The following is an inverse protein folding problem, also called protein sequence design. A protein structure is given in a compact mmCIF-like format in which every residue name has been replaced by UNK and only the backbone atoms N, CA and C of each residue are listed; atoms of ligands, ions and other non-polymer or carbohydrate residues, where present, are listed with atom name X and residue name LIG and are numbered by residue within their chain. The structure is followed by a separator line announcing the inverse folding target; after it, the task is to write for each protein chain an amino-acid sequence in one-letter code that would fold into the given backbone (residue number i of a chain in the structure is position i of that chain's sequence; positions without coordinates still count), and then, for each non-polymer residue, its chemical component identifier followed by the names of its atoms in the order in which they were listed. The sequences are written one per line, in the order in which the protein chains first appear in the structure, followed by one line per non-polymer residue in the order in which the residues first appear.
data_IF_879568532670
#
_entry.id   IF_879568532670
#
_cell.length_a   1.000
_cell.length_b   1.000
_cell.length_c   1.000
_cell.angle_alpha   90.00
_cell.angle_beta   90.00
_cell.angle_gamma   90.00
#
_symmetry.space_group_name_H-M   'P 1'
#
loop_
_entity.id
_entity.type
_entity.pdbx_description
1 polymer ?
#
# COMPACT_ATOMS: atom_id res chain seq x y z
N UNK A 1 10.89 7.47 24.52
CA UNK A 1 9.70 7.17 24.56
C UNK A 1 9.02 7.02 23.26
N UNK A 2 8.27 6.30 23.26
CA UNK A 2 7.21 5.49 21.91
C UNK A 2 6.99 6.83 20.94
N UNK A 3 6.72 7.13 19.64
CA UNK A 3 6.46 8.44 18.92
C UNK A 3 5.03 7.95 18.77
N UNK A 4 4.27 9.44 19.17
CA UNK A 4 3.19 10.04 19.00
C UNK A 4 2.87 9.96 17.12
N UNK A 5 1.95 8.63 16.87
CA UNK A 5 1.77 8.93 15.64
C UNK A 5 0.05 9.18 15.31
N UNK A 6 -0.07 9.58 14.29
CA UNK A 6 -1.60 9.81 13.87
C UNK A 6 -1.78 9.39 12.20
N UNK A 7 -2.42 8.69 11.78
CA UNK A 7 -2.49 8.90 10.62
C UNK A 7 -4.48 9.31 10.16
N UNK A 8 -4.10 9.96 8.83
CA UNK A 8 -5.46 10.85 8.68
C UNK A 8 -6.00 10.36 7.09
N UNK A 9 -6.76 9.58 7.13
CA UNK A 9 -7.44 9.06 5.59
C UNK A 9 -9.13 9.00 5.55
N UNK A 10 -9.60 8.84 4.59
CA UNK A 10 -10.79 8.45 4.48
C UNK A 10 -11.12 7.12 5.35
N UNK A 11 -12.07 6.58 5.36
CA UNK A 11 -12.56 5.28 6.19
C UNK A 11 -12.63 3.86 4.64
N UNK A 12 -11.34 4.19 4.66
CA UNK A 12 -11.08 2.88 3.28
C UNK A 12 -9.70 2.62 3.39
N UNK A 13 -9.29 1.62 3.08
CA UNK A 13 -7.86 0.96 2.84
C UNK A 13 -6.81 2.10 1.97
N UNK A 14 -7.22 2.10 0.88
CA UNK A 14 -6.55 2.80 -0.51
C UNK A 14 -5.41 3.17 -0.44
N UNK A 15 -5.20 4.69 -0.06
CA UNK A 15 -3.03 4.99 -0.12
C UNK A 15 -2.89 5.18 1.45
N UNK A 16 -3.76 4.70 2.55
CA UNK A 16 -3.12 4.83 3.61
C UNK A 16 -3.05 3.38 4.22
N UNK A 17 -3.61 2.16 3.82
CA UNK A 17 -3.25 0.95 3.83
C UNK A 17 -1.54 0.75 3.88
N UNK A 18 -1.08 0.92 3.12
CA UNK A 18 0.44 0.20 2.99
C UNK A 18 1.34 1.15 4.34
N UNK A 19 0.78 2.65 4.97
CA UNK A 19 1.18 2.97 6.13
C UNK A 19 0.71 2.14 7.20
N UNK A 20 -0.43 2.11 7.16
CA UNK A 20 -1.19 1.07 8.27
C UNK A 20 -0.96 -0.06 8.95
N UNK A 21 -0.31 -0.58 7.54
CA UNK A 21 0.45 -2.36 7.41
C UNK A 21 2.05 -1.94 7.71
N UNK A 22 2.61 -1.10 7.72
CA UNK A 22 3.73 -0.53 8.21
C UNK A 22 4.10 -0.84 9.56
N UNK A 23 3.02 0.13 9.91
CA UNK A 23 2.99 0.43 11.65
C UNK A 23 2.82 -0.49 12.27
N UNK A 24 1.35 -1.27 11.49
CA UNK A 24 1.42 -2.76 12.38
C UNK A 24 3.18 -3.72 12.20
N UNK A 25 3.37 -3.89 11.57
CA UNK A 25 4.49 -4.79 11.14
C UNK A 25 5.33 -4.07 12.47
N UNK A 26 5.66 -3.07 12.69
CA UNK A 26 6.58 -2.39 13.21
C UNK A 26 6.51 -2.60 14.69
N UNK A 27 5.09 -2.92 15.13
CA UNK A 27 4.19 -2.72 16.09
C UNK A 27 4.18 -1.32 16.96
N UNK A 28 4.10 -0.74 16.23
CA UNK A 28 3.82 1.20 16.24
C UNK A 28 2.63 1.25 16.82
N UNK A 29 2.51 1.60 17.71
CA UNK A 29 0.57 2.03 18.32
C UNK A 29 0.47 3.80 17.66
N UNK A 30 -0.39 3.89 16.99
CA UNK A 30 -1.09 5.06 16.64
C UNK A 30 -2.71 5.37 16.17
N UNK A 31 -2.82 6.55 16.33
CA UNK A 31 -4.28 6.86 15.75
C UNK A 31 -4.78 6.65 14.35
N UNK A 32 -5.47 6.52 14.19
CA UNK A 32 -6.39 5.74 12.57
C UNK A 32 -7.33 6.84 12.70
N UNK A 33 -7.19 7.84 12.77
CA UNK A 33 -8.53 8.74 12.26
C UNK A 33 -8.92 8.63 10.49
N UNK A 34 -10.39 7.87 10.97
CA UNK A 34 -10.96 7.69 9.46
C UNK A 34 -11.76 8.92 9.15
N UNK A 35 -12.38 8.95 7.76
CA UNK A 35 -12.97 10.22 7.68
C UNK A 35 -14.05 9.65 7.06
N UNK A 36 -15.25 9.68 6.89
CA UNK A 36 -16.40 9.70 5.82
C UNK A 36 -15.60 10.12 4.50
N UNK A 37 -16.06 9.04 3.45
CA UNK A 37 -15.91 8.99 2.42
C UNK A 37 -16.17 10.52 1.65
N UNK A 38 -15.90 11.26 0.87
CA UNK A 38 -16.50 12.54 0.68
C UNK A 38 -17.53 12.48 -0.35
N UNK A 39 -17.46 11.19 -1.14
CA UNK A 39 -18.65 11.04 -2.00
C UNK A 39 -20.08 10.32 -0.67
N UNK A 40 -19.91 9.88 0.30
CA UNK A 40 -21.20 10.06 1.16
C UNK A 40 -21.37 10.97 1.98
N UNK A 41 -20.35 12.15 2.74
CA UNK A 41 -20.67 13.12 3.08
C UNK A 41 -19.13 13.67 2.84
N UNK A 42 -19.22 14.56 1.94
CA UNK A 42 -17.81 15.92 1.95
C UNK A 42 -17.68 16.50 2.91
N UNK A 43 -19.06 17.01 4.16
CA UNK A 43 -18.39 17.98 4.97
C UNK A 43 -16.93 17.83 5.45
N UNK A 44 -16.65 17.00 6.50
CA UNK A 44 -15.04 16.56 7.39
C UNK A 44 -14.51 16.59 6.28
N UNK A 45 -14.42 15.97 5.21
CA UNK A 45 -13.69 16.33 4.22
C UNK A 45 -13.18 17.92 3.75
N UNK A 46 -14.29 18.81 3.40
CA UNK A 46 -14.07 19.93 2.87
C UNK A 46 -13.83 21.21 4.22
N UNK A 47 -13.82 20.53 5.51
CA UNK A 47 -13.27 21.14 6.24
C UNK A 47 -12.31 21.21 7.15
N UNK A 48 -11.35 19.77 6.54
CA UNK A 48 -9.78 19.57 6.29
C UNK A 48 -9.10 20.09 5.21
N UNK A 49 -9.93 19.88 4.07
CA UNK A 49 -8.72 20.31 3.18
C UNK A 49 -7.79 21.55 2.80
N UNK A 50 -8.50 22.53 3.11
CA UNK A 50 -7.84 24.00 3.38
C UNK A 50 -6.85 24.01 4.34
N UNK A 51 -6.73 22.88 5.16
CA UNK A 51 -5.64 22.80 6.11
C UNK A 51 -4.86 21.91 5.98
N UNK A 52 -4.93 21.21 4.47
CA UNK A 52 -3.69 19.79 4.44
C UNK A 52 -2.75 21.04 3.63
N UNK A 53 -1.01 20.25 3.69
CA UNK A 53 -0.32 20.77 2.49
C UNK A 53 -0.29 20.94 1.21
N UNK A 54 -1.17 19.69 0.88
CA UNK A 54 -1.54 19.69 -0.97
C UNK A 54 -2.99 19.35 -1.31
N UNK A 55 -4.21 20.28 -0.65
CA UNK A 55 -5.33 19.87 -0.64
C UNK A 55 -5.43 17.96 -0.48
N UNK A 56 -4.80 17.16 -0.02
CA UNK A 56 -5.59 15.75 -0.22
C UNK A 56 -4.41 15.27 0.83
N UNK A 57 -5.14 13.93 0.77
CA UNK A 57 -4.94 12.29 2.45
C UNK A 57 -4.30 11.51 1.52
N UNK A 58 -3.79 10.46 1.93
CA UNK A 58 -3.68 10.98 3.90
C UNK A 58 -2.25 11.79 4.48
N UNK A 59 -2.20 11.91 5.56
CA UNK A 59 -2.03 13.04 6.35
C UNK A 59 -1.14 11.89 7.41
N UNK A 60 0.22 12.11 8.12
CA UNK A 60 0.78 11.32 8.45
C UNK A 60 1.03 12.56 9.90
N UNK A 61 0.55 12.46 10.97
CA UNK A 61 1.27 13.21 11.88
C UNK A 61 2.10 12.46 12.85
N UNK A 62 4.10 13.09 13.06
CA UNK A 62 4.59 12.34 13.48
C UNK A 62 5.23 12.91 14.08
N UNK A 63 5.24 12.88 16.01
CA UNK A 63 5.69 13.64 16.72
C UNK A 63 5.82 15.01 16.61
N UNK A 64 4.23 15.55 16.08
CA UNK A 64 3.75 16.83 16.02
C UNK A 64 4.53 17.13 14.85
N UNK A 65 5.27 16.78 13.81
CA UNK A 65 5.18 17.12 12.58
C UNK A 65 4.38 16.68 11.57
N UNK A 66 4.13 17.21 10.43
CA UNK A 66 2.89 16.59 9.42
C UNK A 66 3.53 16.33 8.27
N UNK A 67 3.36 15.01 7.86
CA UNK A 67 3.55 14.68 6.69
C UNK A 67 2.63 14.34 5.53
N UNK A 68 2.70 14.21 4.48
CA UNK A 68 1.75 14.64 3.32
C UNK A 68 2.52 13.97 1.71
N UNK A 69 1.26 13.39 0.48
CA UNK A 69 2.32 12.40 0.22
C UNK A 69 2.05 11.11 0.75
N UNK A 70 1.16 9.95 -0.08
CA UNK A 70 0.91 8.94 0.53
C UNK A 70 2.31 8.32 0.24
N UNK A 71 2.92 8.59 -1.08
CA UNK A 71 4.18 7.18 -0.86
C UNK A 71 5.37 8.05 0.03
N UNK A 72 5.58 9.22 0.14
CA UNK A 72 6.86 10.00 0.74
C UNK A 72 6.61 9.57 2.59
N UNK A 73 4.93 9.62 3.09
CA UNK A 73 4.75 8.65 4.13
C UNK A 73 5.32 7.30 4.27
N UNK A 74 4.81 6.40 3.04
CA UNK A 74 4.97 5.25 3.75
C UNK A 74 6.18 4.81 3.28
N UNK A 75 7.10 5.77 1.96
CA UNK A 75 8.77 4.98 2.75
C UNK A 75 9.53 5.95 3.91
N UNK A 76 9.18 7.13 4.37
CA UNK A 76 9.16 7.33 5.57
C UNK A 76 8.82 6.14 7.11
N UNK A 77 8.00 5.93 7.10
CA UNK A 77 7.75 4.45 7.70
C UNK A 77 7.94 3.09 7.79
N UNK A 78 8.94 3.40 6.19
CA UNK A 78 9.47 2.05 6.39
C UNK A 78 11.01 2.33 6.79
N UNK A 79 11.15 3.45 6.50
CA UNK A 79 12.59 3.88 7.13
C UNK A 79 12.81 3.34 8.77
N UNK A 80 11.96 4.14 9.55
CA UNK A 80 11.17 3.76 10.93
C UNK A 80 11.21 2.58 11.21
N UNK A 81 10.34 1.52 10.62
CA UNK A 81 10.66 0.06 10.85
C UNK A 81 11.49 -0.69 10.19
N UNK A 82 12.64 -0.13 9.57
CA UNK A 82 13.76 -0.88 8.95
C UNK A 82 13.48 -1.93 7.72
N UNK A 83 12.56 -1.34 6.93
CA UNK A 83 12.24 -2.33 5.84
C UNK A 83 12.69 -1.10 4.23
N UNK A 84 12.97 0.01 4.84
CA UNK A 84 13.36 0.44 3.58
C UNK A 84 14.75 -0.01 2.39
N UNK A 85 15.41 -1.22 3.07
CA UNK A 85 16.17 -1.62 2.61
C UNK A 85 17.85 -1.43 3.04
N UNK A 86 18.93 -1.92 2.94
CA UNK A 86 20.53 -2.19 4.08
C UNK A 86 20.93 -1.29 3.47
N UNK A 87 21.19 -0.91 2.07
CA UNK A 87 22.06 -0.09 1.39
C UNK A 87 21.04 0.64 0.12
N UNK A 88 22.04 1.70 -0.35
CA UNK A 88 20.98 2.64 -1.15
C UNK A 88 20.84 1.70 -2.22
N UNK A 89 21.19 0.78 -3.09
CA UNK A 89 20.95 -0.28 -4.07
C UNK A 89 19.41 -1.02 -3.61
N UNK A 90 19.26 -1.96 -2.24
CA UNK A 90 18.61 -1.99 -2.16
C UNK A 90 17.29 -1.19 -1.54
N UNK A 91 17.14 0.37 -1.10
CA UNK A 91 16.29 0.80 -0.98
C UNK A 91 16.08 1.65 -2.69
N UNK A 92 16.96 1.29 -3.43
CA UNK A 92 16.25 1.94 -4.73
C UNK A 92 15.75 0.71 -5.70
N UNK A 93 16.19 -0.50 -5.53
CA UNK A 93 15.20 -1.60 -5.80
C UNK A 93 13.87 -1.63 -5.30
N UNK A 94 13.55 -1.57 -3.63
CA UNK A 94 12.36 -1.17 -3.19
C UNK A 94 11.91 0.21 -3.56
N UNK A 95 12.20 0.66 -4.07
CA UNK A 95 11.60 1.63 -4.56
C UNK A 95 10.87 1.60 -6.14
N UNK A 96 12.19 1.23 -6.98
CA UNK A 96 11.46 1.16 -8.20
C UNK A 96 10.39 -0.41 -8.32
N UNK A 97 9.79 -1.07 -7.02
CA UNK A 97 9.09 -2.00 -7.54
C UNK A 97 7.52 -1.54 -6.93
N UNK A 98 7.92 -0.57 -5.34
CA UNK A 98 6.88 0.27 -5.16
C UNK A 98 6.01 1.00 -6.49
N UNK A 99 7.00 1.82 -7.08
CA UNK A 99 6.44 2.61 -8.18
C UNK A 99 5.53 2.03 -9.08
N UNK A 100 6.40 0.53 -9.56
CA UNK A 100 5.79 -0.26 -10.73
C UNK A 100 4.47 -0.63 -9.67
N UNK A 101 4.10 -0.75 -8.72
CA UNK A 101 2.57 -1.17 -7.75
C UNK A 101 1.78 0.38 -8.04
N UNK A 102 2.43 1.09 -7.85
CA UNK A 102 2.03 2.73 -7.75
C UNK A 102 1.04 3.10 -8.69
N UNK A 103 1.82 2.76 -9.91
CA UNK A 103 1.35 2.43 -11.21
C UNK A 103 0.14 1.76 -11.56
N UNK A 104 0.21 0.75 -11.45
CA UNK A 104 -0.57 -0.36 -11.16
C UNK A 104 -1.88 0.10 -10.99
N UNK A 105 -1.92 0.32 -9.26
CA UNK A 105 -3.17 1.18 -8.63
C UNK A 105 -3.64 2.52 -9.08
N UNK A 106 -2.89 3.07 -9.55
CA UNK A 106 -3.04 4.17 -10.40
C UNK A 106 -3.91 4.13 -11.62
N UNK A 107 -3.88 3.38 -12.66
CA UNK A 107 -3.94 2.61 -13.61
C UNK A 107 -6.01 1.97 -13.00
N UNK A 108 -5.78 1.44 -11.74
CA UNK A 108 -6.86 0.97 -11.62
C UNK A 108 -7.80 1.74 -11.18
N UNK A 109 -7.48 2.51 -9.97
CA UNK A 109 -8.21 3.89 -10.14
C UNK A 109 -8.95 4.27 -11.00
N UNK A 110 -8.17 4.82 -11.71
CA UNK A 110 -8.49 5.58 -13.51
C UNK A 110 -9.85 4.53 -13.97
N UNK A 111 -9.42 3.10 -14.04
CA UNK A 111 -10.29 2.41 -14.36
C UNK A 111 -11.93 2.33 -13.69
N UNK A 112 -11.70 2.19 -12.22
CA UNK A 112 -12.89 2.40 -11.58
C UNK A 112 -13.82 3.66 -11.58
N UNK A 113 -12.55 5.16 -11.75
CA UNK A 113 -13.61 5.80 -11.54
C UNK A 113 -14.21 6.61 -12.76
N UNK A 114 -13.60 5.96 -13.95
CA UNK A 114 -14.32 6.34 -15.03
C UNK A 114 -15.90 5.78 -15.65
N UNK A 115 -16.49 5.00 -14.43
CA UNK A 115 -17.12 4.18 -14.81
C UNK A 115 -18.08 3.59 -16.14
N UNK A 116 -16.50 3.04 -16.66
CA UNK A 116 -16.24 2.34 -17.94
C UNK A 116 -16.21 1.00 -18.12
N UNK A 117 -16.91 0.15 -18.31
CA UNK A 117 -17.12 -1.21 -18.29
C UNK A 117 -15.87 -2.05 -18.93
N UNK A 118 -15.66 -1.06 -20.47
CA UNK A 118 -14.71 -1.44 -21.37
C UNK A 118 -13.34 -1.06 -20.67
N UNK A 119 -12.88 -0.11 -20.20
CA UNK A 119 -11.76 0.46 -19.72
C UNK A 119 -11.89 -0.50 -18.07
N UNK A 120 -12.53 -1.03 -17.33
CA UNK A 120 -12.37 -2.40 -16.35
C UNK A 120 -12.13 -3.49 -16.89
N UNK A 121 -13.09 -4.00 -18.11
CA UNK A 121 -11.86 -5.29 -18.57
C UNK A 121 -10.80 -4.90 -18.86
N UNK A 122 -10.53 -3.87 -19.73
CA UNK A 122 -8.63 -3.79 -20.24
C UNK A 122 -7.97 -3.63 -19.08
N UNK A 123 -8.57 -3.58 -17.79
CA UNK A 123 -7.81 -3.13 -16.50
C UNK A 123 -7.45 -4.53 -15.96
N UNK A 124 -8.52 -5.77 -15.86
CA UNK A 124 -8.58 -6.48 -15.23
C UNK A 124 -8.18 -7.86 -16.37
N UNK A 125 -8.43 -7.84 -17.89
CA UNK A 125 -7.61 -8.51 -18.39
C UNK A 125 -6.35 -8.44 -19.05
N UNK A 126 -5.88 -7.24 -19.08
CA UNK A 126 -4.67 -7.59 -20.24
C UNK A 126 -3.95 -6.29 -19.20
N UNK A 127 -3.78 -5.33 -18.65
CA UNK A 127 -3.32 -3.91 -17.75
C UNK A 127 -2.52 -4.61 -16.70
N UNK A 128 -3.46 -5.08 -15.74
CA UNK A 128 -2.97 -5.88 -14.41
C UNK A 128 -2.24 -7.61 -14.70
N UNK A 129 -2.43 -8.61 -15.21
CA UNK A 129 -1.90 -9.53 -15.29
C UNK A 129 -0.48 -9.43 -15.91
N UNK A 130 -0.42 -8.56 -17.48
CA UNK A 130 0.63 -7.91 -17.85
C UNK A 130 2.05 -7.30 -16.76
N UNK A 131 1.34 -6.71 -16.05
CA UNK A 131 1.98 -5.85 -15.21
C UNK A 131 2.45 -6.77 -13.88
N UNK A 132 2.04 -8.01 -13.76
CA UNK A 132 1.78 -8.93 -12.95
C UNK A 132 2.94 -10.04 -13.22
N UNK A 133 2.75 -10.07 -14.56
CA UNK A 133 3.84 -10.95 -15.01
C UNK A 133 5.20 -10.38 -15.03
N UNK A 134 5.57 -9.10 -14.89
CA UNK A 134 7.04 -8.24 -15.23
C UNK A 134 7.25 -8.39 -13.78
N UNK A 135 6.59 -8.18 -12.93
CA UNK A 135 6.51 -8.13 -11.46
C UNK A 135 7.24 -9.39 -11.02
N UNK A 136 6.27 -10.74 -11.34
CA UNK A 136 6.80 -12.38 -10.97
C UNK A 136 8.15 -12.65 -11.85
N UNK A 137 8.54 -11.94 -13.05
CA UNK A 137 9.87 -12.10 -13.51
C UNK A 137 10.66 -11.33 -12.64
N UNK A 138 10.65 -10.36 -12.43
CA UNK A 138 11.68 -9.41 -11.07
C UNK A 138 11.42 -10.06 -9.99
N UNK A 139 11.00 -10.30 -9.59
CA UNK A 139 11.37 -11.20 -8.35
C UNK A 139 11.85 -12.39 -8.67
N UNK A 140 11.73 -13.27 -9.52
CA UNK A 140 12.54 -14.27 -9.81
C UNK A 140 13.52 -13.90 -10.10
N UNK A 141 14.11 -13.01 -11.14
CA UNK A 141 15.42 -12.60 -11.09
C UNK A 141 16.22 -12.23 -10.07
N UNK A 142 16.00 -11.54 -8.64
CA UNK A 142 16.21 -11.93 -7.86
C UNK A 142 16.16 -12.57 -6.43
N UNK A 143 16.20 -14.00 -6.75
CA UNK A 143 15.81 -15.18 -5.92
C UNK A 143 14.70 -15.50 -5.33
N UNK A 144 13.66 -14.66 -5.64
CA UNK A 144 12.11 -14.97 -6.09
C UNK A 144 11.49 -14.90 -4.72
N UNK A 145 12.63 -14.77 -3.45
CA UNK A 145 11.88 -14.64 -2.05
C UNK A 145 11.34 -13.03 -1.71
N UNK A 146 12.09 -11.94 -2.19
CA UNK A 146 11.80 -10.87 -1.72
C UNK A 146 12.44 -10.20 -3.21
N UNK A 147 11.38 -8.75 -3.24
CA UNK A 147 12.06 -8.02 -4.31
C UNK A 147 13.34 -6.97 -4.04
N UNK A 148 13.57 -6.97 -3.21
CA UNK A 148 14.79 -6.08 -3.04
C UNK A 148 15.83 -7.05 -2.07
N UNK A 149 16.88 -6.77 -2.54
CA UNK A 149 17.74 -7.73 -1.22
C UNK A 149 17.64 -9.22 -1.14
N UNK A 150 17.62 -9.47 0.41
CA UNK A 150 17.39 -11.24 0.69
C UNK A 150 16.92 -10.76 2.04
N UNK A 151 16.23 -9.57 2.06
CA UNK A 151 15.35 -9.48 3.05
C UNK A 151 14.31 -8.81 2.88
N UNK A 152 12.95 -9.04 3.77
CA UNK A 152 12.10 -8.59 4.00
C UNK A 152 12.21 -6.69 3.77
N UNK A 153 11.23 -6.33 2.83
CA UNK A 153 11.44 -4.48 2.53
C UNK A 153 9.54 -4.07 2.15
N UNK A 154 9.32 -2.80 1.99
CA UNK A 154 8.10 -2.19 2.02
C UNK A 154 7.62 -2.43 0.54
N UNK A 155 8.77 -2.97 -0.48
CA UNK A 155 7.85 -3.71 -1.56
C UNK A 155 7.29 -4.85 -1.79
N UNK A 156 7.69 -5.81 -0.35
CA UNK A 156 6.68 -6.96 -0.70
C UNK A 156 5.65 -6.63 0.29
N UNK A 157 5.36 -5.48 1.70
CA UNK A 157 4.70 -5.13 1.77
C UNK A 157 3.40 -4.48 0.98
N UNK A 158 4.06 -3.88 -0.24
CA UNK A 158 3.42 -3.09 -1.27
C UNK A 158 2.77 -3.93 -2.31
N UNK A 159 3.43 -5.12 -2.44
CA UNK A 159 2.65 -6.13 -3.23
C UNK A 159 1.94 -6.93 -2.61
N UNK A 160 1.74 -7.20 -1.39
CA UNK A 160 0.38 -7.80 -0.42
C UNK A 160 -0.36 -6.77 -0.13
N UNK A 161 -0.16 -5.64 0.09
CA UNK A 161 -1.73 -4.79 -0.21
C UNK A 161 -2.21 -4.85 -1.39
N UNK A 162 -1.39 -4.92 -2.92
CA UNK A 162 -2.32 -4.88 -3.84
C UNK A 162 -2.81 -6.34 -3.96
N UNK A 163 -2.18 -7.20 -3.86
CA UNK A 163 -2.30 -8.31 -4.46
C UNK A 163 -3.49 -8.92 -3.13
N UNK A 164 -3.22 -8.69 -2.04
CA UNK A 164 -4.84 -8.98 -1.08
C UNK A 164 -5.78 -8.22 -1.61
N UNK A 165 -5.87 -7.24 -1.94
CA UNK A 165 -6.92 -6.18 -2.29
C UNK A 165 -7.73 -6.53 -3.92
N UNK A 166 -6.86 -8.03 -4.72
CA UNK A 166 -7.86 -8.09 -5.72
C UNK A 166 -9.05 -8.66 -5.57
N UNK A 167 -9.81 -8.73 -6.75
CA UNK A 167 -11.23 -8.95 -6.57
C UNK A 167 -11.62 -10.44 -6.57
N UNK A 168 -10.41 -10.82 -7.60
CA UNK A 168 -10.57 -12.44 -7.76
C UNK A 168 -8.94 -12.91 -7.33
N UNK A 169 -8.78 -13.61 -6.07
CA UNK A 169 -7.02 -14.26 -5.87
C UNK A 169 -6.63 -15.22 -6.80
N UNK A 170 -8.06 -15.62 -7.71
CA UNK A 170 -7.57 -17.26 -8.24
C UNK A 170 -6.27 -16.44 -9.23
N UNK A 171 -6.53 -15.24 -9.18
CA UNK A 171 -5.30 -14.81 -10.59
C UNK A 171 -3.91 -14.83 -10.18
N UNK A 172 -3.67 -14.84 -8.92
CA UNK A 172 -2.35 -15.03 -8.41
C UNK A 172 -1.70 -16.59 -8.76
N UNK A 173 -3.02 -17.71 -9.08
CA UNK A 173 -2.14 -19.19 -9.66
C UNK A 173 -1.28 -18.63 -10.48
N UNK A 174 -1.54 -17.74 -11.22
CA UNK A 174 -0.02 -17.80 -12.46
C UNK A 174 0.93 -16.76 -12.81
N UNK A 175 1.13 -16.65 -10.79
CA UNK A 175 2.39 -15.96 -10.66
C UNK A 175 2.71 -15.98 -9.04
N UNK A 176 3.22 -17.71 -9.00
CA UNK A 176 3.94 -18.17 -7.98
C UNK A 176 4.36 -18.46 -6.97
N UNK A 177 5.88 -17.47 -7.52
CA UNK A 177 6.22 -16.36 -6.53
C UNK A 177 5.51 -15.34 -5.51
N UNK A 178 4.93 -14.54 -6.31
CA UNK A 178 4.37 -13.23 -6.13
C UNK A 178 2.71 -13.47 -5.38
N UNK A 179 2.48 -15.01 -5.45
CA UNK A 179 1.92 -15.54 -4.57
C UNK A 179 2.68 -16.40 -3.13
N UNK A 180 3.41 -16.85 -3.03
CA UNK A 180 4.33 -17.45 -2.00
C UNK A 180 4.58 -16.09 -1.40
N UNK A 181 5.30 -14.54 -1.78
CA UNK A 181 5.47 -13.57 -1.31
C UNK A 181 4.40 -13.27 -0.20
N UNK A 182 2.86 -13.09 -1.05
CA UNK A 182 1.99 -12.51 -0.51
C UNK A 182 1.35 -13.47 0.65
N UNK A 183 1.82 -14.75 0.81
CA UNK A 183 1.39 -15.90 1.43
C UNK A 183 2.27 -15.74 2.91
N UNK A 184 3.40 -15.54 2.34
CA UNK A 184 4.52 -15.13 3.68
C UNK A 184 4.04 -13.93 4.48
N UNK A 185 4.13 -12.60 3.33
CA UNK A 185 4.23 -11.63 4.30
C UNK A 185 2.38 -11.21 5.31
N UNK A 186 1.21 -12.06 4.77
CA UNK A 186 0.15 -12.07 5.14
C UNK A 186 0.25 -13.24 6.77
N UNK A 187 1.65 -13.88 6.70
CA UNK A 187 1.40 -14.58 7.77
C UNK A 187 2.05 -13.83 8.76
N UNK A 188 3.25 -13.23 8.74
CA UNK A 188 3.53 -12.64 9.75
C UNK A 188 2.38 -11.75 10.73
N UNK A 189 3.11 -12.30 12.03
CA UNK A 189 1.58 -12.00 13.31
C UNK A 189 0.96 -10.91 13.50
N UNK A 190 1.60 -9.55 13.63
CA UNK A 190 1.12 -8.60 13.35
C UNK A 190 0.72 -8.22 12.11
N UNK A 191 0.70 -8.60 10.83
CA UNK A 191 -0.14 -8.25 9.63
C UNK A 191 -1.05 -8.75 9.56
N UNK A 192 -0.93 -10.16 9.98
CA UNK A 192 -2.48 -11.03 9.68
C UNK A 192 -3.38 -10.49 11.39
N UNK A 193 -2.88 -9.58 12.29
CA UNK A 193 -3.25 -9.15 13.50
C UNK A 193 -4.11 -7.86 12.72
N UNK A 194 -3.45 -7.07 12.18
CA UNK A 194 -3.86 -5.72 11.36
C UNK A 194 -4.96 -6.19 10.68
N UNK A 195 -5.37 -6.82 9.76
CA UNK A 195 -5.64 -7.74 8.39
C UNK A 195 -7.32 -7.98 9.27
N UNK A 196 -7.49 -9.34 10.32
CA UNK A 196 -8.37 -9.42 10.78
C UNK A 196 -8.99 -8.53 11.72
N UNK A 197 -8.56 -7.20 12.29
CA UNK A 197 -9.28 -6.08 12.75
C UNK A 197 -9.61 -5.03 11.91
N UNK A 198 -8.50 -5.09 11.20
CA UNK A 198 -9.19 -3.58 10.76
C UNK A 198 -10.91 -3.59 9.81
N UNK A 199 -11.41 -2.35 9.64
CA UNK A 199 -12.47 -2.03 9.18
C UNK A 199 -12.39 -2.92 7.90
N UNK A 200 -13.71 -3.57 7.86
CA UNK A 200 -14.29 -4.07 6.09
C UNK A 200 -14.28 -2.87 5.34
N UNK A 201 -14.00 -2.65 4.26
CA UNK A 201 -14.58 -1.47 3.19
C UNK A 201 -14.39 -1.87 1.82
N UNK A 202 -15.34 -1.34 1.07
CA UNK A 202 -15.50 -1.47 -0.09
C UNK A 202 -14.06 -1.43 -1.23
N UNK A 203 -13.47 -0.45 -0.95
CA UNK A 203 -12.07 -0.06 -1.18
C UNK A 203 -10.40 -0.20 -0.44
#
# INVERSE_FOLDING_TARGET
MAPKIKVTYFNLRGRAEPVRLLLAYGGLEYEDCRLTPSWDDPKPWMALKPKTPYGGLPLLEWNGETLAQSMAITRFVAREVGLAGRNSLECAQADEVVDAFSDLTEAMAKAFFSKDDAQMKKYTTETCPTALGNLEKRLASRGGQYFAGNALTWADIMAFNFCSGLPDQSALSNFPKIKNLVDRVGAIPNIKTWVAKRPVTNL
#
